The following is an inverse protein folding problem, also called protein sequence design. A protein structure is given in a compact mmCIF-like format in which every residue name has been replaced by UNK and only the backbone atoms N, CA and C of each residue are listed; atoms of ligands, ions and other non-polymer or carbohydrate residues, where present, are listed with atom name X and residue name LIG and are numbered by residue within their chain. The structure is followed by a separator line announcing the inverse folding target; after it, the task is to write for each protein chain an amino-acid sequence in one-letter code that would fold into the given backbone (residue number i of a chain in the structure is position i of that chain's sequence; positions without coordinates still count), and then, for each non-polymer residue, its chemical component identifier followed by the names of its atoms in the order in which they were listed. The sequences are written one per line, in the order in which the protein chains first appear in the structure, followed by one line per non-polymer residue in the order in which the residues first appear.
data_IF_023047603088
#
_entry.id   IF_023047603088
#
_cell.length_a   1.000
_cell.length_b   1.000
_cell.length_c   1.000
_cell.angle_alpha   90.00
_cell.angle_beta   90.00
_cell.angle_gamma   90.00
#
_symmetry.space_group_name_H-M   'P 1'
#
loop_
_entity.id
_entity.type
_entity.pdbx_description
1 polymer ?
#
# COMPACT_ATOMS: atom_id res chain seq x y z
N UNK A 1 11.59 8.42 23.33
CA UNK A 1 11.99 9.04 22.23
C UNK A 1 12.18 8.37 20.61
N UNK A 2 11.04 8.52 19.74
CA UNK A 2 11.37 7.98 18.07
C UNK A 2 13.10 8.71 17.54
N UNK A 3 13.81 8.22 17.26
CA UNK A 3 15.12 8.60 17.00
C UNK A 3 14.37 9.14 15.44
N UNK A 4 14.93 10.43 14.63
CA UNK A 4 14.41 10.65 13.64
C UNK A 4 15.30 9.72 12.31
N UNK A 5 14.27 9.30 11.44
CA UNK A 5 15.23 8.71 9.96
C UNK A 5 16.40 9.68 10.02
N UNK A 6 17.00 9.17 9.02
CA UNK A 6 18.59 9.63 8.67
C UNK A 6 17.60 10.55 7.37
N UNK A 7 18.10 11.63 7.39
CA UNK A 7 17.95 12.11 6.12
C UNK A 7 18.17 11.73 4.95
N UNK A 8 18.81 10.81 4.63
CA UNK A 8 19.50 10.63 3.66
C UNK A 8 18.27 8.64 3.04
N UNK A 9 17.22 8.43 4.21
CA UNK A 9 16.05 7.05 4.06
C UNK A 9 15.71 7.74 2.68
N UNK A 10 15.19 6.85 1.58
CA UNK A 10 14.64 6.96 0.82
C UNK A 10 13.14 6.46 0.98
N UNK A 11 11.85 7.09 0.40
CA UNK A 11 10.76 6.55 0.47
C UNK A 11 10.44 5.17 0.20
N UNK A 12 11.46 5.02 -0.63
CA UNK A 12 11.76 3.61 -1.53
C UNK A 12 11.68 2.24 -0.27
N UNK A 13 12.95 2.28 0.52
CA UNK A 13 12.80 2.02 1.78
C UNK A 13 11.38 1.21 2.59
N UNK A 14 10.73 2.34 2.40
CA UNK A 14 9.45 1.86 3.61
C UNK A 14 8.70 1.11 2.77
N UNK A 15 9.13 0.77 1.51
CA UNK A 15 8.06 0.01 0.54
C UNK A 15 8.46 -1.64 1.36
N UNK A 16 9.40 -2.32 1.64
CA UNK A 16 9.81 -3.54 2.47
C UNK A 16 9.15 -3.41 4.13
N UNK A 17 9.05 -2.03 4.67
CA UNK A 17 8.41 -2.34 5.81
C UNK A 17 6.76 -1.98 5.62
N UNK A 18 6.62 -1.54 4.82
CA UNK A 18 4.82 -1.27 4.63
C UNK A 18 4.19 -2.81 3.84
N UNK A 19 5.02 -3.97 3.33
CA UNK A 19 4.95 -5.35 2.46
C UNK A 19 4.61 -6.06 3.91
N UNK A 20 5.30 -5.89 5.03
CA UNK A 20 6.06 -6.61 6.08
C UNK A 20 4.44 -6.54 6.81
N UNK A 21 4.00 -4.98 7.22
CA UNK A 21 3.53 -5.12 7.93
C UNK A 21 2.02 -5.28 7.45
N UNK A 22 1.48 -5.13 6.22
CA UNK A 22 0.64 -5.21 5.11
C UNK A 22 0.48 -7.03 5.28
N UNK A 23 1.10 -7.79 5.45
CA UNK A 23 1.29 -9.25 5.51
C UNK A 23 0.75 -9.51 6.57
N UNK A 24 1.50 -9.01 7.75
CA UNK A 24 1.11 -9.04 9.38
C UNK A 24 -0.32 -9.03 9.81
N UNK A 25 -0.81 -7.16 9.51
CA UNK A 25 -1.55 -6.57 10.50
C UNK A 25 -3.11 -7.89 9.64
N UNK A 26 -4.03 -7.88 10.59
CA UNK A 26 -5.11 -8.89 10.51
C UNK A 26 -6.18 -8.35 9.33
N UNK A 27 -6.43 -7.00 9.17
CA UNK A 27 -7.14 -6.02 8.75
C UNK A 27 -6.67 -6.06 6.99
N UNK A 28 -5.03 -6.07 6.73
CA UNK A 28 -4.78 -6.15 5.48
C UNK A 28 -4.79 -7.52 5.23
N UNK A 29 -4.02 -8.56 5.73
CA UNK A 29 -3.32 -9.75 4.45
C UNK A 29 -3.09 -9.48 3.67
N UNK A 30 -2.02 -8.70 3.21
CA UNK A 30 -2.08 -8.76 1.88
C UNK A 30 -0.91 -8.62 1.36
N UNK A 31 -0.87 -9.52 -0.09
CA UNK A 31 0.15 -9.31 -0.64
C UNK A 31 0.63 -8.41 -1.72
N UNK A 32 1.99 -7.11 -1.64
CA UNK A 32 1.99 -5.88 -1.76
C UNK A 32 2.71 -6.14 -3.29
N UNK A 33 2.55 -4.92 -4.12
CA UNK A 33 3.69 -4.80 -5.00
C UNK A 33 4.38 -3.31 -5.48
N UNK A 34 5.33 -3.15 -5.51
CA UNK A 34 5.66 -1.51 -5.37
C UNK A 34 5.43 -1.41 -7.33
N UNK A 35 4.90 -0.40 -7.39
CA UNK A 35 4.91 0.31 -8.89
C UNK A 35 6.26 1.26 -8.96
N UNK A 36 7.25 1.26 -9.67
CA UNK A 36 8.30 1.39 -10.11
C UNK A 36 7.52 2.90 -11.72
N UNK A 37 7.97 3.94 -11.53
CA UNK A 37 7.65 4.87 -12.36
C UNK A 37 8.67 5.56 -13.57
N UNK A 38 9.95 4.46 -13.13
CA UNK A 38 10.93 4.93 -14.18
C UNK A 38 10.94 4.05 -15.55
N UNK A 39 9.86 2.80 -14.91
CA UNK A 39 9.83 1.38 -16.29
C UNK A 39 9.19 1.93 -17.30
N UNK A 40 8.09 2.94 -17.36
CA UNK A 40 7.02 3.61 -18.24
C UNK A 40 7.72 4.43 -19.37
N UNK A 41 7.05 4.30 -19.98
CA UNK A 41 7.28 5.01 -21.35
C UNK A 41 7.95 6.88 -20.86
N UNK A 42 8.70 7.39 -21.29
CA UNK A 42 9.18 8.58 -20.68
C UNK A 42 8.52 9.47 -21.06
N UNK A 43 7.82 10.08 -19.97
CA UNK A 43 6.74 11.09 -19.97
C UNK A 43 7.76 12.44 -19.18
N UNK A 44 7.26 13.34 -19.87
CA UNK A 44 7.45 15.00 -19.74
C UNK A 44 7.92 14.92 -18.24
N UNK A 45 8.79 15.15 -17.63
CA UNK A 45 9.06 15.39 -15.90
C UNK A 45 8.36 16.30 -15.15
N UNK A 46 7.75 15.97 -14.68
CA UNK A 46 6.29 16.86 -13.96
C UNK A 46 5.00 15.74 -13.80
N UNK A 47 4.25 15.70 -14.78
CA UNK A 47 3.14 14.80 -15.30
C UNK A 47 3.12 13.33 -14.25
N UNK A 48 3.99 12.95 -14.46
CA UNK A 48 4.15 11.49 -13.51
C UNK A 48 3.67 11.27 -11.60
N UNK A 49 3.59 12.37 -11.45
CA UNK A 49 3.60 12.67 -9.68
C UNK A 49 1.93 11.90 -9.22
N UNK A 50 1.27 12.25 -10.53
CA UNK A 50 0.04 12.54 -10.05
C UNK A 50 -0.69 11.37 -10.66
N UNK A 51 0.23 10.28 -11.32
CA UNK A 51 -0.39 9.09 -12.15
C UNK A 51 -0.37 8.06 -11.73
N UNK A 52 0.32 7.29 -10.69
CA UNK A 52 0.75 6.08 -10.31
C UNK A 52 0.96 6.07 -8.86
N UNK A 53 0.49 5.04 -7.77
CA UNK A 53 0.29 4.60 -7.05
C UNK A 53 2.07 4.52 -6.64
N UNK A 54 2.56 4.81 -5.50
CA UNK A 54 3.70 4.05 -4.83
C UNK A 54 3.99 2.17 -4.86
N UNK A 55 2.63 1.87 -3.84
CA UNK A 55 2.14 0.99 -4.12
C UNK A 55 1.01 -0.03 -4.37
N UNK A 56 0.77 -1.11 -4.23
CA UNK A 56 -0.77 -1.67 -4.48
C UNK A 56 -0.58 -2.98 -3.80
N UNK A 57 -1.66 -3.21 -3.10
CA UNK A 57 -1.81 -4.69 -2.76
C UNK A 57 -3.34 -5.54 -3.04
N UNK A 58 -3.06 -6.85 -2.80
CA UNK A 58 -4.11 -7.50 -2.56
C UNK A 58 -4.34 -8.75 -1.47
N UNK A 59 -5.85 -8.45 -1.10
CA UNK A 59 -6.22 -9.37 -0.30
C UNK A 59 -6.93 -10.67 -0.97
N UNK A 60 -6.92 -11.64 -1.14
CA UNK A 60 -7.42 -12.65 -1.46
C UNK A 60 -8.15 -13.37 -0.42
N UNK A 61 -9.72 -12.34 -0.04
CA UNK A 61 -10.48 -12.80 1.30
C UNK A 61 -10.91 -14.22 1.37
N UNK A 62 -11.37 -14.59 -0.48
CA UNK A 62 -12.18 -15.74 -0.41
C UNK A 62 -10.72 -17.07 0.11
N UNK A 63 -9.64 -16.91 -0.23
CA UNK A 63 -8.96 -18.00 0.76
C UNK A 63 -8.99 -18.48 2.24
N UNK A 64 -9.89 -17.37 2.85
CA UNK A 64 -10.17 -17.98 3.73
C UNK A 64 -11.55 -18.70 4.28
N UNK A 65 -12.08 -19.04 2.84
CA UNK A 65 -13.36 -20.30 2.83
C UNK A 65 -12.65 -21.48 2.34
N UNK A 66 -11.41 -21.18 2.14
CA UNK A 66 -11.27 -22.87 1.95
C UNK A 66 -11.42 -24.08 2.56
N UNK A 67 -11.62 -24.26 3.68
CA UNK A 67 -12.31 -25.54 4.78
C UNK A 67 -13.72 -25.43 4.42
N UNK A 68 -13.86 -26.67 3.69
CA UNK A 68 -15.56 -27.10 3.20
C UNK A 68 -16.18 -26.67 2.09
N UNK A 69 -16.84 -27.12 1.94
CA UNK A 69 -17.77 -26.42 0.28
C UNK A 69 -18.04 -25.16 0.17
N UNK A 70 -17.73 -24.09 1.10
CA UNK A 70 -18.23 -23.04 1.14
C UNK A 70 -17.12 -22.25 -0.30
N UNK A 71 -16.21 -22.12 -0.73
CA UNK A 71 -15.48 -21.86 -1.55
C UNK A 71 -15.42 -22.24 -3.07
N UNK A 72 -15.87 -23.40 -3.15
CA UNK A 72 -16.53 -24.00 -4.24
C UNK A 72 -17.95 -23.36 -4.62
N UNK A 73 -18.85 -22.94 -3.60
CA UNK A 73 -19.90 -22.35 -3.96
C UNK A 73 -19.73 -20.61 -4.00
N UNK A 74 -18.75 -20.22 -3.36
CA UNK A 74 -18.62 -19.00 -3.83
C UNK A 74 -18.52 -19.25 -5.29
N UNK A 75 -17.21 -19.45 -5.48
CA UNK A 75 -16.74 -19.72 -7.02
C UNK A 75 -18.08 -19.64 -7.91
N UNK A 76 -18.91 -20.81 -7.69
CA UNK A 76 -20.07 -21.20 -8.55
C UNK A 76 -21.35 -20.28 -8.81
N UNK A 77 -21.72 -19.27 -7.87
CA UNK A 77 -22.48 -18.54 -7.58
C UNK A 77 -22.44 -16.76 -7.61
N UNK A 78 -21.06 -16.73 -7.20
CA UNK A 78 -20.78 -15.25 -6.56
C UNK A 78 -19.37 -14.92 -7.19
N UNK A 79 -19.18 -13.68 -6.97
CA UNK A 79 -17.77 -13.17 -7.67
C UNK A 79 -16.88 -12.93 -6.28
N UNK A 80 -15.49 -14.32 -6.75
CA UNK A 80 -14.45 -14.40 -5.79
C UNK A 80 -14.38 -12.84 -4.89
N UNK A 81 -14.54 -13.00 -3.23
CA UNK A 81 -13.92 -11.74 -2.73
C UNK A 81 -12.87 -11.30 -2.71
N UNK A 82 -12.26 -10.61 -3.10
CA UNK A 82 -10.81 -9.65 -3.23
C UNK A 82 -10.87 -8.65 -3.38
N UNK A 83 -10.03 -8.06 -2.18
CA UNK A 83 -9.76 -6.25 -1.88
C UNK A 83 -8.42 -6.09 -2.51
N UNK A 84 -8.64 -4.86 -3.02
CA UNK A 84 -7.63 -3.92 -3.62
C UNK A 84 -7.39 -2.99 -2.94
N UNK A 85 -6.22 -3.05 -2.38
CA UNK A 85 -5.51 -1.97 -1.87
C UNK A 85 -4.37 -0.86 -2.77
N UNK A 86 -4.35 0.67 -2.42
CA UNK A 86 -3.36 1.74 -3.36
C UNK A 86 -2.93 2.52 -2.00
N UNK A 87 -1.18 2.72 -2.27
CA UNK A 87 -0.68 3.28 -1.34
C UNK A 87 0.31 4.47 -2.24
N UNK A 88 0.06 5.67 -1.39
CA UNK A 88 1.33 7.02 -1.23
C UNK A 88 2.13 6.88 0.01
N UNK A 89 3.03 6.76 -0.43
CA UNK A 89 4.03 7.07 0.72
C UNK A 89 4.74 8.20 1.22
N UNK A 90 5.08 8.39 2.10
CA UNK A 90 6.25 9.16 2.41
C UNK A 90 6.84 9.44 3.30
N UNK A 91 8.07 9.99 3.41
CA UNK A 91 9.05 9.85 5.10
C UNK A 91 8.31 10.61 6.34
N UNK A 92 7.65 11.40 5.68
CA UNK A 92 7.48 12.68 6.86
C UNK A 92 5.96 13.58 6.02
N UNK A 93 4.84 13.53 7.29
CA UNK A 93 4.06 14.37 7.27
C UNK A 93 4.33 15.90 8.23
N UNK A 94 4.31 17.00 7.69
CA UNK A 94 3.93 17.98 8.40
C UNK A 94 3.07 19.74 7.77
N UNK A 95 3.24 20.68 8.69
CA UNK A 95 2.03 21.71 7.97
C UNK A 95 2.23 21.40 6.40
N UNK A 96 3.99 21.97 6.10
CA UNK A 96 4.65 22.65 5.15
C UNK A 96 4.20 21.58 3.94
N UNK A 97 3.79 20.35 3.93
CA UNK A 97 3.19 19.01 2.81
C UNK A 97 2.53 18.34 2.46
N UNK A 98 1.69 18.51 4.02
CA UNK A 98 0.35 17.15 4.48
C UNK A 98 -0.87 17.19 3.11
N UNK A 99 -0.72 18.76 2.97
CA UNK A 99 -1.91 18.80 2.11
C UNK A 99 -1.51 18.42 1.09
N UNK A 100 -0.49 18.74 0.26
CA UNK A 100 0.31 18.12 -0.90
C UNK A 100 0.18 16.88 -1.55
N UNK A 101 0.74 15.85 -0.55
CA UNK A 101 0.76 14.65 -0.10
C UNK A 101 -0.27 13.92 -0.03
N UNK A 102 -1.35 14.42 0.80
CA UNK A 102 -3.04 13.84 0.65
C UNK A 102 -3.73 14.05 -0.47
N UNK A 103 -3.09 15.20 -1.33
CA UNK A 103 -4.04 15.52 -2.88
C UNK A 103 -3.52 14.29 -3.84
N UNK A 104 -1.68 14.16 -3.30
CA UNK A 104 -1.17 13.19 -4.37
C UNK A 104 -2.07 11.86 -3.97
N UNK A 105 -2.37 11.57 -2.97
CA UNK A 105 -2.65 9.91 -2.35
C UNK A 105 -4.42 9.95 -3.34
N UNK A 106 -5.10 11.05 -2.51
CA UNK A 106 -6.36 11.15 -2.85
C UNK A 106 -6.51 10.91 -4.90
N UNK A 107 -5.45 11.43 -5.99
CA UNK A 107 -4.88 11.35 -6.95
C UNK A 107 -4.64 9.58 -7.17
N UNK A 108 -3.72 9.27 -6.79
CA UNK A 108 -3.17 7.95 -7.31
C UNK A 108 -3.92 6.18 -6.59
N UNK A 109 -4.56 6.73 -5.61
CA UNK A 109 -5.37 5.69 -4.86
C UNK A 109 -6.87 5.51 -4.81
N UNK A 110 -7.25 6.46 -5.06
CA UNK A 110 -8.90 6.65 -5.16
C UNK A 110 -9.73 5.71 -6.02
N UNK A 111 -8.89 5.07 -6.67
CA UNK A 111 -9.46 3.67 -8.07
C UNK A 111 -9.80 2.48 -7.11
N UNK A 112 -8.78 2.55 -6.23
CA UNK A 112 -9.19 1.19 -5.48
C UNK A 112 -9.90 0.72 -4.03
N UNK A 113 -10.01 -0.07 -4.14
CA UNK A 113 -11.36 -0.37 -2.77
C UNK A 113 -11.20 0.52 -1.64
N UNK A 114 -9.36 1.01 -1.72
CA UNK A 114 -8.93 1.20 0.00
C UNK A 114 -7.93 2.02 -0.38
N UNK A 115 -7.96 3.33 -0.26
CA UNK A 115 -7.20 4.44 -0.79
C UNK A 115 -6.13 4.89 0.42
N UNK A 116 -4.70 4.56 0.34
CA UNK A 116 -3.86 4.98 2.06
C UNK A 116 -2.81 5.72 1.76
N UNK A 117 -2.64 7.33 2.56
CA UNK A 117 -1.48 7.42 2.54
C UNK A 117 -0.21 7.14 4.10
N UNK A 118 0.47 6.56 3.72
CA UNK A 118 1.50 6.00 4.32
C UNK A 118 2.81 7.10 4.95
N UNK A 119 2.76 7.22 5.94
CA UNK A 119 4.14 7.89 6.35
C UNK A 119 4.61 7.31 7.92
N UNK A 120 5.78 7.71 7.57
CA UNK A 120 7.03 7.48 8.98
C UNK A 120 7.13 8.11 9.80
N UNK A 121 7.08 9.35 9.57
CA UNK A 121 7.22 10.28 10.24
C UNK A 121 5.93 11.70 10.58
N UNK A 122 4.97 11.59 11.42
CA UNK A 122 4.15 12.33 11.26
C UNK A 122 4.55 13.11 12.54
N UNK A 123 3.72 15.00 11.95
CA UNK A 123 3.98 15.49 13.28
C UNK A 123 3.23 15.62 14.63
N UNK A 124 3.42 15.30 15.14
CA UNK A 124 2.77 14.84 16.83
C UNK A 124 2.12 16.63 17.62
N UNK A 125 1.54 16.87 16.63
CA UNK A 125 0.87 18.01 17.20
C UNK A 125 -1.03 17.38 17.07
N UNK A 126 -1.40 18.03 17.76
CA UNK A 126 -2.67 17.33 18.25
C UNK A 126 -3.73 18.42 16.99
N UNK A 127 -3.73 19.42 16.63
CA UNK A 127 -3.90 20.46 15.86
C UNK A 127 -3.75 20.00 14.24
N UNK A 128 -2.89 19.45 14.01
CA UNK A 128 -2.02 19.13 13.10
C UNK A 128 -2.93 17.24 12.54
N UNK A 129 -2.60 16.69 13.69
CA UNK A 129 -3.16 15.21 13.75
C UNK A 129 -4.99 15.25 13.15
N UNK A 130 -5.73 16.48 13.73
CA UNK A 130 -7.12 16.81 14.07
C UNK A 130 -7.13 17.35 12.15
N UNK A 131 -6.45 18.35 11.91
CA UNK A 131 -6.56 18.40 10.46
C UNK A 131 -6.00 17.40 9.18
N UNK A 132 -5.15 16.83 9.64
CA UNK A 132 -4.96 15.60 8.65
C UNK A 132 -6.40 14.68 8.66
N UNK A 133 -6.76 14.22 9.68
CA UNK A 133 -8.33 13.19 9.87
C UNK A 133 -9.34 13.56 9.08
N UNK A 134 -9.60 15.34 9.08
CA UNK A 134 -10.52 15.61 8.69
C UNK A 134 -10.32 15.74 7.48
N UNK A 135 -9.44 15.65 6.25
CA UNK A 135 -8.99 15.22 5.33
C UNK A 135 -9.21 14.18 4.93
N UNK A 136 -9.04 13.00 5.89
CA UNK A 136 -9.55 11.95 5.26
C UNK A 136 -10.88 11.06 5.57
N UNK A 137 -11.30 12.01 6.72
CA UNK A 137 -12.89 12.10 6.58
C UNK A 137 -13.76 12.58 5.52
N UNK A 138 -13.04 13.53 4.57
CA UNK A 138 -13.97 14.62 3.95
C UNK A 138 -13.99 13.76 2.29
N UNK A 139 -12.18 13.15 2.15
CA UNK A 139 -12.01 12.24 0.91
C UNK A 139 -11.91 10.77 0.85
N UNK A 140 -11.88 10.54 1.50
CA UNK A 140 -12.29 8.53 2.05
C UNK A 140 -10.50 7.99 1.95
N UNK A 141 -9.55 8.91 1.78
CA UNK A 141 -7.96 8.24 2.27
C UNK A 141 -7.90 7.94 3.15
N UNK A 142 -7.41 7.00 3.38
CA UNK A 142 -7.20 6.25 5.41
C UNK A 142 -5.53 6.54 5.15
N UNK A 143 -5.06 6.62 6.87
CA UNK A 143 -3.79 7.58 6.65
C UNK A 143 -3.05 6.00 7.85
N UNK A 144 -1.56 5.42 7.54
CA UNK A 144 -1.07 4.60 8.23
C UNK A 144 0.23 5.53 8.65
N UNK A 145 0.40 5.59 9.86
CA UNK A 145 1.65 5.49 10.69
C UNK A 145 2.37 4.34 10.98
N UNK A 146 3.65 4.06 10.32
CA UNK A 146 4.71 3.67 10.43
C UNK A 146 5.51 3.82 11.36
N UNK A 147 5.44 2.28 12.23
CA UNK A 147 6.64 2.49 13.95
C UNK A 147 7.54 1.67 13.56
N UNK A 148 8.91 2.49 12.93
CA UNK A 148 10.20 1.77 12.88
C UNK A 148 10.69 0.82 14.05
N UNK A 149 10.08 1.46 15.73
CA UNK A 149 10.91 0.73 16.78
C UNK A 149 10.23 -0.86 16.51
N UNK A 150 8.81 -1.41 15.98
CA UNK A 150 8.12 -2.45 15.72
C UNK A 150 6.77 -2.20 14.70
N UNK A 151 7.36 -2.69 13.68
CA UNK A 151 6.46 -2.51 12.37
C UNK A 151 5.20 -3.41 12.31
N UNK A 152 4.96 -4.13 13.18
CA UNK A 152 3.93 -5.50 13.74
C UNK A 152 2.44 -3.85 14.14
N UNK A 153 3.44 -3.06 15.05
CA UNK A 153 2.49 -2.06 15.81
C UNK A 153 2.40 -0.86 14.83
N UNK A 154 2.63 -0.62 13.75
CA UNK A 154 2.35 0.48 12.61
C UNK A 154 0.85 0.29 13.18
N UNK A 155 0.23 1.72 12.73
CA UNK A 155 -1.12 2.02 13.10
C UNK A 155 -1.56 2.70 11.77
N UNK A 156 -3.02 2.51 12.33
CA UNK A 156 -4.32 3.04 11.01
C UNK A 156 -4.49 4.51 11.93
N UNK A 157 -4.00 5.10 11.56
CA UNK A 157 -4.45 6.57 12.72
C UNK A 157 -5.88 7.02 11.85
N UNK A 158 -6.37 6.82 10.70
CA UNK A 158 -8.03 6.53 10.38
C UNK A 158 -8.16 5.52 9.11
N UNK A 159 -8.94 4.79 9.25
CA UNK A 159 -9.41 4.41 8.24
C UNK A 159 -9.85 4.76 6.43
N UNK A 160 -9.51 4.01 6.18
CA UNK A 160 -9.80 4.43 4.15
C UNK A 160 -11.27 4.33 4.44
N UNK A 161 -12.21 5.21 3.35
CA UNK A 161 -13.75 4.58 2.77
C UNK A 161 -13.60 3.44 1.62
N UNK A 162 -14.00 2.43 2.46
CA UNK A 162 -14.07 1.39 1.33
C UNK A 162 -14.76 1.69 0.23
N UNK A 163 -14.34 1.21 -1.06
CA UNK A 163 -15.22 1.44 -2.29
C UNK A 163 -15.56 -0.16 -3.14
N UNK A 164 -16.63 -0.28 -3.25
CA UNK A 164 -17.24 -1.45 -3.90
C UNK A 164 -16.83 -1.89 -5.36
N UNK A 165 -17.24 -0.45 -5.77
CA UNK A 165 -16.90 -0.60 -7.05
C UNK A 165 -15.48 -0.12 -7.67
N UNK A 166 -14.74 -0.47 -7.72
CA UNK A 166 -13.17 0.16 -8.34
C UNK A 166 -13.31 0.97 -9.60
N UNK A 167 -12.32 2.00 -9.89
CA UNK A 167 -12.39 2.57 -11.15
C UNK A 167 -12.08 2.50 -12.49
N UNK A 168 -12.52 1.08 -12.79
CA UNK A 168 -11.98 0.78 -14.06
C UNK A 168 -11.23 1.66 -15.01
N UNK A 169 -11.83 2.97 -15.19
CA UNK A 169 -11.43 3.67 -16.29
C UNK A 169 -9.70 3.86 -15.81
N UNK A 170 -9.31 4.22 -14.56
CA UNK A 170 -8.47 4.37 -14.06
C UNK A 170 -7.35 3.00 -13.78
N UNK A 171 -8.09 2.01 -13.94
CA UNK A 171 -7.25 0.81 -13.78
C UNK A 171 -6.49 0.42 -14.96
N UNK A 172 -7.34 0.69 -16.28
CA UNK A 172 -7.03 0.63 -18.08
C UNK A 172 -5.79 1.48 -18.21
N UNK A 173 -5.66 2.35 -17.79
CA UNK A 173 -5.48 3.58 -17.84
C UNK A 173 -3.77 3.58 -17.63
N UNK A 174 -3.93 3.08 -16.07
CA UNK A 174 -2.63 2.36 -15.51
C UNK A 174 -1.97 1.27 -15.68
N UNK A 175 -2.50 0.47 -16.31
CA UNK A 175 -2.22 -0.93 -17.00
C UNK A 175 -1.70 -0.78 -18.25
N UNK A 176 -2.06 0.32 -19.06
CA UNK A 176 -1.61 0.65 -20.28
C UNK A 176 -0.57 1.16 -20.18
N UNK A 177 -0.34 1.96 -19.24
CA UNK A 177 1.08 2.96 -19.04
C UNK A 177 2.12 2.42 -18.24
N UNK A 178 1.80 1.44 -17.25
CA UNK A 178 2.65 0.64 -16.29
C UNK A 178 2.65 -1.04 -16.15
N UNK A 179 3.99 -1.03 -17.14
CA UNK A 179 4.10 -2.70 -17.09
C UNK A 179 3.75 -3.51 -16.13
N UNK A 180 4.11 -2.91 -14.65
CA UNK A 180 4.31 -3.57 -13.74
C UNK A 180 2.99 -3.87 -12.62
N UNK A 181 2.25 -3.00 -13.04
CA UNK A 181 0.99 -2.69 -12.99
C UNK A 181 0.26 -3.87 -13.60
N UNK A 182 0.25 -4.03 -14.83
CA UNK A 182 -0.01 -4.63 -15.43
C UNK A 182 0.26 -6.39 -15.66
N UNK A 183 1.59 -6.08 -14.85
CA UNK A 183 1.69 -7.71 -14.57
C UNK A 183 1.14 -7.75 -12.92
N UNK A 184 0.74 -6.89 -12.48
CA UNK A 184 0.12 -7.24 -10.87
C UNK A 184 -1.34 -7.79 -11.10
N UNK A 185 -2.20 -7.12 -11.61
CA UNK A 185 -3.44 -7.58 -12.02
C UNK A 185 -3.35 -9.17 -13.09
N UNK A 186 -2.38 -9.20 -13.60
CA UNK A 186 -2.42 -10.68 -14.37
C UNK A 186 -2.32 -11.45 -13.32
N UNK A 187 -1.02 -11.36 -12.51
CA UNK A 187 -0.88 -11.98 -11.19
C UNK A 187 -1.88 -12.09 -9.82
N UNK A 188 -2.61 -11.41 -9.57
CA UNK A 188 -3.58 -10.79 -9.23
C UNK A 188 -5.40 -12.23 -9.89
N UNK A 189 -5.35 -11.75 -11.18
CA UNK A 189 -6.06 -12.45 -11.92
C UNK A 189 -6.08 -14.28 -12.11
N UNK A 190 -4.43 -14.29 -12.16
CA UNK A 190 -4.32 -16.01 -12.40
C UNK A 190 -4.24 -16.89 -10.97
N UNK A 191 -4.14 -15.98 -10.16
CA UNK A 191 -3.78 -16.29 -8.61
C UNK A 191 -4.11 -17.81 -7.76
N UNK A 192 -3.58 -18.98 -8.41
CA UNK A 192 -4.83 -19.92 -7.75
C UNK A 192 -3.93 -20.55 -6.13
N UNK A 193 -4.67 -21.02 -5.16
CA UNK A 193 -4.44 -21.24 -4.05
C UNK A 193 -3.85 -22.52 -3.58
N UNK A 194 -4.19 -23.33 -4.71
CA UNK A 194 -3.38 -24.85 -4.71
C UNK A 194 -2.36 -24.54 -5.17
N UNK A 195 -1.64 -23.27 -5.78
CA UNK A 195 -0.59 -23.54 -6.52
C UNK A 195 0.07 -22.22 -6.13
N UNK A 196 -0.31 -21.74 -4.85
CA UNK A 196 0.11 -20.03 -4.23
C UNK A 196 1.45 -19.92 -4.58
N UNK A 197 2.33 -20.84 -4.38
CA UNK A 197 3.86 -21.08 -4.53
C UNK A 197 4.37 -20.22 -5.44
N UNK A 198 3.60 -20.83 -7.06
CA UNK A 198 4.12 -20.53 -8.22
C UNK A 198 4.18 -18.67 -8.26
N UNK A 199 3.08 -18.46 -7.69
CA UNK A 199 2.74 -16.46 -7.87
C UNK A 199 3.51 -15.86 -6.80
N UNK A 200 3.81 -16.25 -5.71
CA UNK A 200 4.18 -15.68 -4.37
C UNK A 200 5.69 -14.80 -4.79
N UNK A 201 6.07 -15.36 -5.62
CA UNK A 201 7.79 -14.65 -5.80
C UNK A 201 7.57 -13.41 -7.12
N UNK A 202 5.90 -13.51 -7.29
CA UNK A 202 5.68 -11.79 -8.42
C UNK A 202 5.16 -10.98 -7.84
N UNK A 203 5.01 -11.03 -6.09
CA UNK A 203 4.96 -9.98 -5.09
C UNK A 203 5.96 -9.24 -4.80
N UNK A 204 6.04 -8.46 -4.12
CA UNK A 204 7.20 -8.25 -3.20
C UNK A 204 7.48 -8.81 -2.34
N UNK A 205 8.56 -8.78 -1.66
CA UNK A 205 9.18 -10.18 -0.60
C UNK A 205 9.00 -9.24 0.99
N UNK A 206 8.25 -10.54 1.34
CA UNK A 206 8.02 -10.20 2.72
C UNK A 206 9.05 -10.74 3.65
N UNK A 207 9.88 -9.64 4.07
CA UNK A 207 10.84 -9.78 5.07
C UNK A 207 10.62 -10.78 6.44
N UNK A 208 11.32 -11.71 6.56
CA UNK A 208 11.38 -12.89 8.04
C UNK A 208 12.05 -11.44 9.46
N UNK A 209 11.35 -11.81 10.35
CA UNK A 209 11.47 -10.76 11.18
C UNK A 209 12.83 -10.35 11.80
N UNK A 210 14.34 -11.60 11.30
CA UNK A 210 15.86 -11.23 11.33
C UNK A 210 16.31 -10.34 10.12
N UNK A 211 15.62 -10.10 8.68
CA UNK A 211 15.86 -9.33 7.55
C UNK A 211 15.26 -8.21 8.22
N UNK A 212 14.12 -8.18 9.16
CA UNK A 212 13.52 -6.88 9.49
C UNK A 212 14.50 -6.26 10.12
N UNK A 213 14.74 -6.40 11.17
CA UNK A 213 15.90 -5.92 12.46
C UNK A 213 16.86 -5.42 11.52
N UNK A 214 17.95 -6.42 10.66
CA UNK A 214 19.03 -6.36 9.62
C UNK A 214 18.26 -4.68 8.89
N UNK A 215 17.53 -4.57 8.26
CA UNK A 215 17.15 -3.53 7.44
C UNK A 215 16.85 -2.31 8.05
N UNK A 216 16.22 -2.41 9.65
CA UNK A 216 15.88 -1.26 10.22
C UNK A 216 17.70 -0.74 10.46
N UNK A 217 18.09 -1.70 11.15
CA UNK A 217 19.71 -1.35 11.85
C UNK A 217 20.44 -0.75 10.15
N UNK A 218 20.34 -1.40 9.39
CA UNK A 218 21.36 -0.74 8.18
C UNK A 218 21.17 0.66 7.69
N UNK A 219 19.82 0.62 7.40
CA UNK A 219 19.03 2.17 6.47
C UNK A 219 18.49 3.03 7.79
N UNK A 220 18.35 2.52 9.12
CA UNK A 220 18.25 3.57 10.45
C UNK A 220 18.73 3.69 11.16
N UNK A 221 19.86 2.82 11.56
CA UNK A 221 20.59 3.15 13.17
C UNK A 221 21.83 3.12 12.70
N UNK A 222 22.46 2.92 11.61
CA UNK A 222 23.56 2.89 11.50
C UNK A 222 23.97 4.29 10.84
N UNK A 223 24.91 5.12 12.01
CA UNK A 223 25.38 6.75 12.29
C UNK A 223 24.32 7.59 11.86
#
# INVERSE_FOLDING_TARGET
MSRPPKAACHERELHALLSYFLKENDYFKAYSKTIFHEEGSKGVRGEDKWLYPDMVAVNFEYANYQKNNVLSFIKKFDILPVKIFSFEIKKELNFSNYKESFFQAVSNSSWANEGYLVALNIKQDGQFIEALQKLSQSFGIGIIELNLNNIGQSKILSPAKFKEKMDYSVIDELARKSPNFAQFLKTVTDFDLSNSNRFLNEFDKILSHGELESTLQQVFLTE
#
